data_IF_470146639757
#
_entry.id   IF_470146639757
#
_cell.length_a   1.000
_cell.length_b   1.000
_cell.length_c   1.000
_cell.angle_alpha   90.00
_cell.angle_beta   90.00
_cell.angle_gamma   90.00
#
_symmetry.space_group_name_H-M   'P 1'
#
loop_
_entity.id
_entity.type
_entity.pdbx_description
1 polymer ?
#
# COMPACT_ATOMS: atom_id res chain seq x y z
N UNK A 1 30.52 4.83 -74.36
CA UNK A 1 30.13 6.03 -75.06
C UNK A 1 29.57 6.88 -73.12
N UNK A 2 30.12 7.34 -72.57
CA UNK A 2 30.37 9.56 -72.49
C UNK A 2 28.82 9.32 -72.24
N UNK A 3 28.73 10.84 -71.46
CA UNK A 3 27.73 11.64 -71.89
C UNK A 3 26.60 11.41 -70.73
N UNK A 4 25.61 12.40 -70.53
CA UNK A 4 26.06 13.58 -69.07
C UNK A 4 25.04 14.26 -68.51
N UNK A 5 25.67 14.64 -67.22
CA UNK A 5 24.33 15.50 -66.72
C UNK A 5 23.47 16.35 -67.03
N UNK A 6 22.21 16.53 -66.70
CA UNK A 6 21.89 17.60 -66.74
C UNK A 6 20.64 18.02 -65.44
N UNK A 7 20.86 18.45 -64.34
CA UNK A 7 19.99 18.74 -63.63
C UNK A 7 18.96 20.05 -64.60
N UNK A 8 17.63 19.98 -64.16
CA UNK A 8 16.93 21.05 -63.51
C UNK A 8 15.63 20.86 -62.46
N UNK A 9 15.42 21.97 -61.51
CA UNK A 9 15.13 21.70 -60.54
C UNK A 9 12.94 22.34 -61.10
N UNK A 10 12.16 21.80 -59.94
CA UNK A 10 11.15 22.41 -59.84
C UNK A 10 9.91 21.81 -60.80
N UNK A 11 9.11 20.56 -59.52
CA UNK A 11 7.44 20.90 -60.08
C UNK A 11 6.83 20.36 -58.86
N UNK A 12 6.28 21.05 -57.39
CA UNK A 12 5.03 20.70 -57.04
C UNK A 12 4.37 19.27 -56.66
N UNK A 13 4.13 18.28 -56.40
CA UNK A 13 3.12 18.08 -55.72
C UNK A 13 3.27 17.35 -54.34
N UNK A 14 2.61 17.79 -53.26
CA UNK A 14 2.61 17.10 -52.24
C UNK A 14 1.32 16.26 -52.00
N UNK A 15 1.17 15.27 -51.71
CA UNK A 15 0.01 14.19 -51.01
C UNK A 15 -0.12 14.97 -49.71
N UNK A 16 -1.65 15.27 -49.28
CA UNK A 16 -1.83 15.31 -47.60
C UNK A 16 -1.90 14.20 -46.33
N UNK A 17 -0.88 14.73 -45.88
CA UNK A 17 -0.94 13.92 -44.27
C UNK A 17 -1.94 14.88 -43.27
N UNK A 18 -3.52 14.16 -43.46
CA UNK A 18 -3.86 15.17 -42.39
C UNK A 18 -3.53 15.65 -41.30
N UNK A 19 -3.49 16.90 -41.18
CA UNK A 19 -2.99 17.92 -40.66
C UNK A 19 -4.30 18.74 -39.35
N UNK A 20 -4.43 18.11 -37.95
CA UNK A 20 -4.85 18.82 -37.14
C UNK A 20 -4.89 20.43 -37.52
N UNK A 21 -5.84 21.25 -37.28
CA UNK A 21 -5.65 22.52 -37.64
C UNK A 21 -4.99 23.18 -36.51
N UNK A 22 -3.61 23.29 -37.19
CA UNK A 22 -3.01 24.77 -36.43
C UNK A 22 -3.83 25.79 -36.59
N UNK A 23 -4.93 26.37 -35.59
CA UNK A 23 -5.14 27.26 -35.30
C UNK A 23 -4.15 28.47 -35.59
N UNK A 24 -3.88 29.09 -36.41
CA UNK A 24 -3.10 30.45 -36.18
C UNK A 24 -4.01 31.31 -36.12
N UNK A 25 -3.41 32.05 -34.74
CA UNK A 25 -3.62 32.97 -34.18
C UNK A 25 -5.28 33.87 -34.38
N UNK A 26 -5.87 33.31 -33.55
CA UNK A 26 -6.35 34.53 -32.17
C UNK A 26 -5.20 34.64 -31.03
N UNK A 27 -4.95 35.79 -31.10
CA UNK A 27 -3.90 36.11 -29.82
C UNK A 27 -4.15 35.88 -28.31
N UNK A 28 -3.67 34.88 -27.90
CA UNK A 28 -3.67 34.51 -26.67
C UNK A 28 -2.81 34.99 -25.86
N UNK A 29 -2.72 36.29 -25.43
CA UNK A 29 -2.19 37.29 -24.58
C UNK A 29 -1.70 36.65 -23.12
N UNK A 30 -1.85 35.77 -23.53
CA UNK A 30 -1.66 34.95 -21.62
C UNK A 30 -0.07 35.15 -20.99
N UNK A 31 0.56 35.02 -22.06
CA UNK A 31 2.30 35.40 -22.00
C UNK A 31 2.77 36.41 -21.80
N UNK A 32 1.59 37.44 -22.24
CA UNK A 32 2.38 38.98 -22.00
C UNK A 32 2.00 39.10 -20.63
N UNK A 33 1.04 38.36 -19.98
CA UNK A 33 1.06 38.75 -18.12
C UNK A 33 1.26 37.48 -17.67
N UNK A 34 1.72 36.82 -18.18
CA UNK A 34 2.28 34.96 -17.25
C UNK A 34 3.33 35.13 -18.02
N UNK A 35 4.34 34.70 -17.27
CA UNK A 35 5.94 34.64 -18.13
C UNK A 35 5.92 32.72 -17.47
N UNK A 36 4.93 31.82 -16.94
CA UNK A 36 5.39 30.41 -17.23
C UNK A 36 4.92 30.07 -18.68
N UNK A 37 6.15 29.20 -18.33
CA UNK A 37 6.30 28.33 -19.82
C UNK A 37 6.29 26.74 -19.21
N UNK A 38 5.40 26.28 -20.24
CA UNK A 38 5.25 24.49 -20.09
C UNK A 38 6.88 24.06 -20.69
N UNK A 39 6.77 22.75 -19.83
CA UNK A 39 8.15 21.47 -20.06
C UNK A 39 7.59 20.85 -20.07
N UNK A 40 8.78 19.80 -20.63
CA UNK A 40 8.24 17.93 -20.28
C UNK A 40 7.15 17.66 -21.50
N UNK A 41 6.51 16.89 -21.35
CA UNK A 41 5.59 16.11 -22.46
C UNK A 41 4.68 17.41 -23.05
N UNK A 42 4.57 18.24 -21.90
CA UNK A 42 3.44 19.03 -22.29
C UNK A 42 3.85 20.77 -23.07
N UNK A 43 4.81 20.51 -23.37
CA UNK A 43 5.47 21.84 -24.06
C UNK A 43 5.02 22.77 -25.19
N UNK A 44 4.57 21.61 -25.79
CA UNK A 44 3.44 21.94 -27.14
C UNK A 44 2.52 22.45 -26.99
N UNK A 45 1.88 22.63 -26.03
CA UNK A 45 0.27 22.79 -26.12
C UNK A 45 0.42 24.86 -25.17
N UNK A 46 -0.66 24.96 -26.21
CA UNK A 46 -0.86 26.20 -25.81
C UNK A 46 -1.42 26.57 -24.01
N UNK A 47 -1.97 27.72 -23.77
CA UNK A 47 -2.43 27.66 -22.30
C UNK A 47 -4.17 27.52 -22.36
N UNK A 48 -4.44 27.82 -23.36
CA UNK A 48 -6.07 28.14 -22.88
C UNK A 48 -7.00 26.48 -23.44
N UNK A 49 -6.08 25.29 -23.88
CA UNK A 49 -6.39 23.59 -23.77
C UNK A 49 -6.71 23.39 -22.32
N UNK A 50 -5.86 24.30 -21.22
CA UNK A 50 -5.53 23.58 -19.85
C UNK A 50 -6.39 24.51 -19.01
N UNK A 51 -5.93 25.67 -19.73
CA UNK A 51 -6.83 27.06 -18.81
C UNK A 51 -8.55 27.64 -19.08
N UNK A 52 -8.91 27.11 -20.12
CA UNK A 52 -9.89 28.39 -21.19
C UNK A 52 -9.00 29.49 -21.76
N UNK A 53 -10.27 30.42 -22.21
CA UNK A 53 -10.03 31.68 -22.50
C UNK A 53 -10.19 32.97 -21.13
N UNK A 54 -10.07 33.86 -21.68
CA UNK A 54 -10.25 35.46 -20.75
C UNK A 54 -11.85 35.55 -20.19
N UNK A 55 -12.64 34.82 -20.60
CA UNK A 55 -13.84 34.93 -19.85
C UNK A 55 -14.11 33.53 -19.15
N UNK A 56 -13.73 32.54 -19.07
CA UNK A 56 -13.68 31.20 -18.36
C UNK A 56 -12.60 30.26 -17.60
N UNK A 57 -11.73 31.23 -17.89
CA UNK A 57 -10.77 31.12 -17.10
C UNK A 57 -10.49 29.87 -15.58
N UNK A 58 -9.88 28.32 -15.80
CA UNK A 58 -9.98 27.51 -14.64
C UNK A 58 -8.77 28.03 -13.93
N UNK A 59 -8.63 28.13 -12.79
CA UNK A 59 -6.87 28.51 -12.35
C UNK A 59 -6.11 26.77 -12.08
N UNK A 60 -6.80 25.83 -11.53
CA UNK A 60 -6.01 24.42 -11.36
C UNK A 60 -7.08 23.44 -12.31
N UNK A 61 -6.66 23.52 -13.77
CA UNK A 61 -7.49 22.42 -14.51
C UNK A 61 -7.25 20.71 -14.07
N UNK A 62 -6.10 20.97 -13.14
CA UNK A 62 -5.77 18.94 -12.89
C UNK A 62 -6.87 18.63 -11.50
N UNK A 63 -7.81 19.68 -11.07
CA UNK A 63 -8.55 19.08 -9.66
C UNK A 63 -10.03 18.66 -10.29
N UNK A 64 -10.10 17.43 -9.09
CA UNK A 64 -10.66 16.41 -8.74
C UNK A 64 -12.54 17.25 -8.95
N UNK A 65 -12.87 18.53 -9.06
CA UNK A 65 -13.87 19.05 -8.39
C UNK A 65 -14.81 19.40 -10.13
N UNK A 66 -13.44 19.44 -10.93
CA UNK A 66 -14.77 19.47 -12.47
C UNK A 66 -14.47 18.20 -13.21
N UNK A 67 -13.63 17.27 -12.54
CA UNK A 67 -13.66 15.44 -12.63
C UNK A 67 -12.13 15.75 -13.59
N UNK A 68 -11.51 16.96 -13.86
CA UNK A 68 -10.16 17.24 -14.43
C UNK A 68 -10.47 17.32 -15.96
N UNK A 69 -11.45 17.72 -15.96
CA UNK A 69 -12.37 17.69 -17.18
C UNK A 69 -11.39 18.17 -18.78
N UNK A 70 -10.59 19.01 -18.43
CA UNK A 70 -9.70 19.41 -19.52
C UNK A 70 -8.74 18.48 -19.57
N UNK A 71 -7.86 18.15 -18.31
CA UNK A 71 -6.71 16.83 -18.81
C UNK A 71 -7.53 15.64 -19.52
N UNK A 72 -9.03 15.21 -19.30
CA UNK A 72 -9.24 14.24 -19.57
C UNK A 72 -9.87 14.34 -21.04
N UNK A 73 -9.84 15.97 -21.60
CA UNK A 73 -10.00 15.53 -22.90
C UNK A 73 -9.30 15.00 -24.00
N UNK A 74 -7.60 14.95 -23.10
CA UNK A 74 -6.59 14.26 -24.07
C UNK A 74 -6.35 12.93 -23.55
N UNK A 75 -6.65 12.70 -21.91
CA UNK A 75 -6.25 11.68 -21.71
C UNK A 75 -7.79 10.85 -21.33
N UNK A 76 -8.19 10.13 -22.27
CA UNK A 76 -9.84 9.70 -22.09
C UNK A 76 -9.53 8.69 -21.08
N UNK A 77 -10.62 8.33 -20.46
CA UNK A 77 -10.60 7.36 -19.54
C UNK A 77 -10.14 7.32 -18.06
N UNK A 78 -9.51 8.15 -17.51
CA UNK A 78 -8.88 8.53 -17.06
C UNK A 78 -9.24 9.17 -15.48
N UNK A 79 -10.47 10.05 -15.89
CA UNK A 79 -11.55 10.38 -14.93
C UNK A 79 -12.14 9.37 -14.02
N UNK A 80 -12.08 8.01 -14.53
CA UNK A 80 -12.28 6.82 -13.64
C UNK A 80 -11.51 6.58 -12.48
N UNK A 81 -10.18 7.42 -12.40
CA UNK A 81 -9.60 7.14 -11.41
C UNK A 81 -9.88 7.74 -10.06
N UNK A 82 -11.32 8.91 -10.64
CA UNK A 82 -11.93 9.86 -9.24
C UNK A 82 -12.97 8.13 -8.47
N UNK A 83 -13.14 7.69 -8.96
CA UNK A 83 -14.73 6.60 -8.88
C UNK A 83 -14.01 5.77 -7.98
N UNK A 84 -12.66 5.59 -7.89
CA UNK A 84 -12.09 4.33 -7.39
C UNK A 84 -12.04 4.70 -5.81
N UNK A 85 -11.00 3.61 -5.17
CA UNK A 85 -10.95 3.52 -3.66
C UNK A 85 -10.04 4.95 -3.09
N UNK A 86 -8.51 5.20 -4.19
CA UNK A 86 -7.79 6.39 -3.61
C UNK A 86 -8.56 7.92 -3.60
N UNK A 87 -9.64 7.83 -4.50
CA UNK A 87 -10.65 8.99 -4.20
C UNK A 87 -11.55 8.89 -3.26
N UNK A 88 -12.43 8.15 -3.51
CA UNK A 88 -13.73 7.87 -2.81
C UNK A 88 -13.64 7.58 -1.21
N UNK A 89 -12.80 6.63 -1.34
CA UNK A 89 -12.15 6.10 0.56
C UNK A 89 -13.57 5.33 1.16
N UNK A 90 -14.85 5.33 0.56
CA UNK A 90 -16.30 5.38 0.62
C UNK A 90 -15.99 3.84 1.79
N UNK A 91 -15.00 2.94 2.02
CA UNK A 91 -14.86 1.94 3.17
C UNK A 91 -14.10 2.58 4.29
N UNK A 92 -13.17 3.39 3.91
CA UNK A 92 -12.71 4.08 5.14
C UNK A 92 -13.94 5.20 5.95
N UNK A 93 -14.55 6.12 4.84
CA UNK A 93 -15.55 6.66 5.42
C UNK A 93 -16.57 6.04 6.17
N UNK A 94 -17.10 5.19 5.62
CA UNK A 94 -18.40 3.77 5.99
C UNK A 94 -17.08 3.40 8.36
N UNK A 95 -16.54 2.83 7.79
CA UNK A 95 -15.66 2.45 8.93
C UNK A 95 -15.50 3.26 10.10
N UNK A 96 -15.21 4.48 9.63
CA UNK A 96 -15.15 5.95 10.27
C UNK A 96 -16.43 6.00 11.43
N UNK A 97 -17.51 6.35 10.48
CA UNK A 97 -18.77 6.64 10.94
C UNK A 97 -19.34 5.74 11.74
N UNK A 98 -19.44 4.57 11.55
CA UNK A 98 -19.27 3.10 12.28
C UNK A 98 -18.53 3.18 13.43
N UNK A 99 -17.71 3.64 13.43
CA UNK A 99 -16.46 3.79 14.79
C UNK A 99 -16.60 5.07 15.22
N UNK A 100 -15.09 5.44 15.28
CA UNK A 100 -14.80 6.68 15.46
C UNK A 100 -16.41 8.24 15.89
N UNK A 101 -16.38 8.18 14.55
CA UNK A 101 -17.85 9.05 14.12
C UNK A 101 -18.50 9.09 15.25
N UNK A 102 -18.85 8.31 15.54
CA UNK A 102 -20.03 8.21 16.31
C UNK A 102 -19.31 9.19 17.86
N UNK A 103 -17.99 9.10 18.11
CA UNK A 103 -17.88 9.76 19.09
C UNK A 103 -17.55 11.46 18.88
N UNK A 104 -16.89 11.80 17.73
CA UNK A 104 -16.59 12.82 16.81
C UNK A 104 -17.02 12.79 15.01
N UNK A 105 -18.22 13.33 14.50
CA UNK A 105 -18.26 13.20 13.74
C UNK A 105 -17.58 13.90 11.92
N UNK A 106 -16.99 14.99 12.93
CA UNK A 106 -15.44 15.80 12.30
C UNK A 106 -13.94 14.09 12.17
N UNK A 107 -13.84 13.40 13.26
CA UNK A 107 -12.93 12.42 12.98
C UNK A 107 -12.62 12.19 11.07
N UNK A 108 -12.87 11.69 10.89
CA UNK A 108 -12.51 11.59 9.40
C UNK A 108 -11.64 12.67 8.88
N UNK A 109 -12.45 13.87 8.59
CA UNK A 109 -11.78 14.91 8.24
C UNK A 109 -10.62 15.89 8.54
N UNK A 110 -10.88 15.61 10.43
CA UNK A 110 -9.26 16.10 10.80
C UNK A 110 -8.18 14.94 11.16
N UNK A 111 -8.60 13.42 11.25
CA UNK A 111 -7.04 12.60 11.31
C UNK A 111 -7.20 11.96 9.72
N UNK A 112 -8.43 11.57 8.98
CA UNK A 112 -8.11 11.22 7.40
C UNK A 112 -7.86 11.93 6.31
N UNK A 113 -7.87 12.97 6.37
CA UNK A 113 -7.50 13.83 4.98
C UNK A 113 -6.74 14.16 3.90
N UNK A 114 -5.62 13.62 4.87
CA UNK A 114 -4.41 13.87 4.12
C UNK A 114 -3.84 13.17 2.98
N UNK A 115 -4.46 11.89 2.43
CA UNK A 115 -4.14 10.37 2.16
C UNK A 115 -5.21 10.08 0.87
N UNK A 116 -5.84 11.37 0.22
CA UNK A 116 -7.11 11.01 -1.01
C UNK A 116 -6.29 11.80 -2.13
N UNK A 117 -6.64 11.38 -3.18
CA UNK A 117 -6.75 12.28 -4.27
C UNK A 117 -7.43 13.20 -4.85
N UNK A 118 -7.06 14.42 -4.92
CA UNK A 118 -7.37 15.33 -5.24
C UNK A 118 -7.73 16.08 -6.50
N UNK A 119 -6.65 15.52 -6.99
CA UNK A 119 -6.25 16.00 -8.83
C UNK A 119 -5.11 15.17 -9.29
N UNK A 120 -4.90 15.42 -10.67
CA UNK A 120 -3.90 14.61 -11.55
C UNK A 120 -2.12 15.47 -10.91
N UNK A 121 -2.07 16.05 -10.36
CA UNK A 121 -1.28 16.87 -9.98
C UNK A 121 -0.39 16.06 -8.55
N UNK A 122 -1.53 15.37 -8.23
CA UNK A 122 -0.91 14.79 -7.20
C UNK A 122 0.26 13.41 -7.28
N UNK A 123 -0.10 12.76 -8.56
CA UNK A 123 1.16 11.61 -8.90
C UNK A 123 1.75 12.24 -9.73
N UNK A 124 1.08 13.50 -10.70
CA UNK A 124 2.24 14.05 -11.59
C UNK A 124 3.22 15.44 -10.95
N UNK A 125 4.61 15.62 -11.08
CA UNK A 125 5.10 16.25 -9.84
C UNK A 125 5.91 17.71 -11.14
N UNK A 126 5.96 18.78 -10.71
CA UNK A 126 6.11 19.42 -11.72
C UNK A 126 5.35 20.79 -11.36
N UNK A 127 4.57 20.93 -10.42
CA UNK A 127 3.68 22.30 -10.33
C UNK A 127 2.70 22.70 -11.44
N UNK A 128 2.39 21.66 -12.32
CA UNK A 128 1.51 22.10 -13.54
C UNK A 128 1.72 22.27 -14.71
N UNK A 129 3.25 22.90 -14.22
CA UNK A 129 3.51 23.70 -16.22
C UNK A 129 4.95 22.77 -16.35
N UNK A 130 5.52 22.10 -15.44
CA UNK A 130 6.40 21.18 -15.76
C UNK A 130 6.24 19.66 -15.45
N UNK A 131 5.29 19.58 -16.06
CA UNK A 131 4.23 18.31 -15.92
C UNK A 131 5.31 16.86 -15.97
N UNK A 132 6.01 16.04 -15.04
CA UNK A 132 6.52 14.68 -15.49
C UNK A 132 6.08 13.70 -15.06
N UNK A 133 6.19 12.76 -15.20
CA UNK A 133 5.75 11.40 -15.38
C UNK A 133 6.16 10.90 -13.76
N UNK A 134 4.94 9.83 -12.87
CA UNK A 134 5.48 9.97 -11.83
C UNK A 134 6.53 9.28 -11.31
N UNK A 135 7.14 9.36 -9.91
CA UNK A 135 8.18 8.40 -9.48
C UNK A 135 7.67 7.71 -8.23
N UNK A 136 8.28 6.64 -7.63
CA UNK A 136 7.69 6.28 -6.53
C UNK A 136 7.48 7.34 -5.26
N UNK A 137 8.46 8.33 -5.22
CA UNK A 137 8.25 9.36 -4.21
C UNK A 137 6.69 9.87 -4.38
N UNK A 138 5.97 9.84 -5.54
CA UNK A 138 5.17 10.60 -5.19
C UNK A 138 4.07 9.66 -4.89
N UNK A 139 3.99 8.14 -5.00
CA UNK A 139 3.27 6.90 -4.61
C UNK A 139 3.71 6.87 -3.05
N UNK A 140 4.63 6.71 -2.41
CA UNK A 140 4.81 6.59 -1.15
C UNK A 140 4.73 8.28 -0.13
N UNK A 141 4.37 9.26 -1.12
CA UNK A 141 3.30 10.44 0.05
C UNK A 141 2.12 9.67 0.75
N UNK A 142 1.17 9.18 0.03
CA UNK A 142 0.18 8.63 0.95
C UNK A 142 0.22 7.25 1.08
N UNK A 143 1.17 6.19 0.13
CA UNK A 143 1.22 5.13 0.21
C UNK A 143 2.61 4.56 1.28
N UNK A 144 2.62 4.99 2.35
CA UNK A 144 3.47 5.22 3.69
C UNK A 144 3.06 4.41 4.90
N UNK A 145 3.87 4.38 6.17
CA UNK A 145 3.42 3.68 7.13
C UNK A 145 2.96 2.39 7.28
N UNK A 146 1.64 2.33 7.63
CA UNK A 146 0.88 1.06 7.80
C UNK A 146 0.14 0.68 6.31
N UNK A 147 0.30 1.70 5.59
CA UNK A 147 -0.37 1.49 3.93
C UNK A 147 0.82 0.94 3.25
N UNK A 148 0.02 -0.09 2.28
CA UNK A 148 1.40 -0.92 1.72
C UNK A 148 2.30 0.31 0.77
N UNK A 149 3.14 -0.10 0.79
CA UNK A 149 4.16 0.73 -0.76
C UNK A 149 5.94 1.68 0.23
N UNK A 150 5.99 2.06 1.39
CA UNK A 150 7.28 1.85 2.31
C UNK A 150 8.25 0.63 2.25
N UNK A 151 7.28 -0.57 2.54
CA UNK A 151 7.70 -1.77 2.82
C UNK A 151 8.41 -2.51 1.10
N UNK A 152 8.40 -1.82 0.22
CA UNK A 152 9.16 -1.99 -0.80
C UNK A 152 10.29 -2.04 -1.20
N UNK A 153 11.01 -0.66 -0.20
CA UNK A 153 12.07 0.00 0.31
C UNK A 153 12.73 -0.18 1.40
N UNK A 154 12.04 -1.34 1.72
CA UNK A 154 12.33 -1.72 3.24
C UNK A 154 12.38 -0.80 4.23
N UNK A 155 11.34 -0.28 4.38
CA UNK A 155 10.80 1.01 5.11
C UNK A 155 9.59 0.44 6.69
N UNK A 156 10.31 0.00 7.51
CA UNK A 156 9.08 -0.41 8.00
C UNK A 156 8.25 0.76 9.09
N UNK A 157 7.18 1.06 9.69
CA UNK A 157 6.71 2.02 10.65
C UNK A 157 7.90 1.73 12.33
N UNK A 158 7.97 2.90 12.68
CA UNK A 158 8.71 2.88 14.26
C UNK A 158 7.04 2.72 15.08
N UNK A 159 7.90 2.49 16.04
CA UNK A 159 7.06 2.31 17.57
C UNK A 159 6.63 4.32 17.63
N UNK A 160 5.15 4.30 18.03
CA UNK A 160 4.76 5.62 18.40
C UNK A 160 5.39 6.16 19.21
N UNK A 161 6.21 5.30 19.95
CA UNK A 161 6.83 6.65 21.05
C UNK A 161 7.59 7.11 21.02
N UNK A 162 7.81 8.82 20.78
CA UNK A 162 8.90 9.39 19.98
C UNK A 162 10.32 9.46 20.52
N UNK A 163 10.63 8.59 21.48
CA UNK A 163 12.25 8.02 21.91
C UNK A 163 12.41 7.05 20.92
N UNK A 164 11.66 6.59 19.71
CA UNK A 164 12.02 5.63 19.15
C UNK A 164 12.09 6.64 17.32
N UNK A 165 11.45 7.66 17.39
CA UNK A 165 11.54 8.35 16.15
C UNK A 165 12.80 8.90 16.14
N UNK A 166 13.40 8.35 15.93
CA UNK A 166 15.06 8.49 15.41
C UNK A 166 15.86 7.96 14.16
N UNK A 167 16.80 8.25 13.65
CA UNK A 167 17.12 8.15 12.02
C UNK A 167 16.86 8.66 10.97
N UNK A 168 17.12 8.58 10.08
CA UNK A 168 16.54 8.83 8.71
C UNK A 168 14.93 9.04 8.43
N UNK A 169 15.15 10.34 7.77
CA UNK A 169 13.65 10.30 7.41
C UNK A 169 13.00 9.89 5.66
N UNK A 170 12.14 9.17 5.51
CA UNK A 170 11.44 9.35 4.39
C UNK A 170 9.86 9.61 4.72
N UNK A 171 9.50 11.02 3.74
CA UNK A 171 8.43 11.66 3.70
C UNK A 171 8.27 12.48 4.32
N UNK A 172 9.05 12.84 6.24
CA UNK A 172 8.90 13.05 6.83
C UNK A 172 8.70 12.50 8.36
N UNK A 173 8.65 11.13 7.85
CA UNK A 173 8.66 10.25 8.94
C UNK A 173 10.10 9.48 9.44
N UNK A 174 10.26 9.18 10.40
CA UNK A 174 11.45 8.07 11.13
C UNK A 174 11.12 6.71 10.77
N UNK A 175 11.86 5.29 9.94
CA UNK A 175 11.40 4.52 9.69
C UNK A 175 12.73 3.32 10.44
N UNK A 176 12.64 2.41 10.30
CA UNK A 176 13.25 1.00 10.95
C UNK A 176 13.12 0.27 9.48
N UNK A 177 14.81 0.54 9.25
CA UNK A 177 15.69 -0.17 8.32
C UNK A 177 15.23 -1.48 7.93
N UNK A 178 14.45 -2.50 7.37
CA UNK A 178 13.98 -3.49 7.15
C UNK A 178 14.49 -4.09 5.83
N UNK A 179 14.78 -5.25 5.28
CA UNK A 179 15.21 -5.80 4.04
C UNK A 179 14.13 -5.50 3.01
N UNK A 180 15.02 -4.77 2.00
CA UNK A 180 14.10 -4.28 0.58
C UNK A 180 13.06 -5.98 -0.39
N UNK A 181 12.62 -5.38 -1.15
CA UNK A 181 11.73 -5.98 -1.62
C UNK A 181 12.96 -6.24 -3.15
N UNK A 182 13.24 -7.62 -3.02
CA UNK A 182 14.15 -8.08 -4.29
C UNK A 182 14.00 -7.47 -5.78
N UNK A 183 12.76 -6.79 -5.69
CA UNK A 183 12.42 -6.09 -7.14
C UNK A 183 12.89 -4.77 -6.98
N UNK A 184 12.89 -3.79 -6.13
CA UNK A 184 13.05 -2.97 -5.26
C UNK A 184 14.61 -2.54 -5.90
N UNK A 185 15.03 -3.84 -5.06
CA UNK A 185 16.84 -4.04 -5.27
C UNK A 185 17.30 -4.09 -6.61
N UNK A 186 16.26 -4.31 -7.51
CA UNK A 186 16.43 -4.65 -9.20
C UNK A 186 16.41 -3.39 -9.83
N UNK A 187 15.54 -2.05 -9.12
CA UNK A 187 15.63 -0.50 -9.37
C UNK A 187 14.19 -0.49 -10.18
N UNK A 188 12.93 -1.87 -10.39
CA UNK A 188 11.70 -1.76 -10.66
C UNK A 188 10.90 -0.65 -9.45
N UNK A 189 9.98 -0.34 -10.34
CA UNK A 189 9.26 1.15 -9.46
C UNK A 189 7.79 0.37 -9.31
N UNK A 190 7.14 1.34 -8.72
CA UNK A 190 5.96 1.00 -8.68
C UNK A 190 5.02 1.25 -9.98
N UNK A 191 4.86 1.77 -10.67
CA UNK A 191 4.20 2.08 -11.78
C UNK A 191 4.79 0.43 -12.90
N UNK A 192 5.83 -0.38 -12.73
CA UNK A 192 6.29 -1.22 -13.58
C UNK A 192 4.97 -2.73 -12.88
N UNK A 193 4.44 -2.78 -12.14
CA UNK A 193 3.48 -3.16 -11.36
C UNK A 193 2.10 -2.92 -11.52
N UNK A 194 1.98 -1.59 -11.07
CA UNK A 194 0.58 -0.68 -10.77
C UNK A 194 0.63 0.60 -11.85
N UNK A 195 0.30 -0.05 -13.26
CA UNK A 195 0.28 1.49 -14.85
C UNK A 195 -0.87 1.80 -14.24
N UNK A 196 -0.88 3.07 -15.13
CA UNK A 196 -2.40 3.97 -14.82
C UNK A 196 -3.73 3.75 -15.42
N UNK A 197 -3.13 2.85 -16.69
CA UNK A 197 -4.40 2.14 -17.24
C UNK A 197 -5.06 0.88 -16.34
N UNK A 198 -4.43 0.40 -15.48
CA UNK A 198 -4.87 -0.50 -14.72
C UNK A 198 -5.37 -0.03 -13.48
N UNK A 199 -4.85 1.22 -12.63
CA UNK A 199 -5.79 2.00 -11.67
C UNK A 199 -6.91 2.67 -12.19
N UNK A 200 -6.60 3.20 -13.51
CA UNK A 200 -8.32 3.87 -14.20
C UNK A 200 -9.14 2.96 -14.45
N UNK A 201 -9.18 1.54 -14.60
CA UNK A 201 -9.12 0.47 -14.54
C UNK A 201 -9.40 -0.23 -13.61
N UNK A 202 -9.30 0.19 -12.16
CA UNK A 202 -10.29 -0.37 -11.05
C UNK A 202 -8.80 -1.32 -10.52
N UNK A 203 -8.25 -2.06 -11.41
CA UNK A 203 -7.29 -3.10 -11.17
C UNK A 203 -6.47 -2.79 -10.46
N UNK A 204 -6.39 -3.84 -9.03
CA UNK A 204 -5.57 -3.83 -8.27
C UNK A 204 -3.59 -3.39 -8.46
N UNK A 205 -3.19 -4.22 -9.26
CA UNK A 205 -2.45 -3.79 -10.32
C UNK A 205 -2.39 -4.62 -11.73
N UNK A 206 -1.70 -4.11 -12.33
CA UNK A 206 -1.62 -4.65 -13.89
C UNK A 206 -0.81 -5.66 -14.28
N UNK A 207 0.07 -6.63 -12.96
CA UNK A 207 0.44 -7.78 -13.15
C UNK A 207 1.08 -8.53 -12.18
N UNK A 208 0.25 -10.08 -12.55
CA UNK A 208 0.52 -10.37 -11.26
C UNK A 208 2.29 -11.29 -11.25
N UNK A 209 2.52 -11.91 -10.02
CA UNK A 209 4.19 -12.84 -10.35
C UNK A 209 3.76 -13.86 -11.43
N UNK A 210 3.00 -14.49 -11.83
CA UNK A 210 3.19 -15.39 -13.05
C UNK A 210 3.03 -14.53 -14.55
N UNK A 211 2.98 -13.51 -14.35
CA UNK A 211 3.08 -12.36 -15.95
C UNK A 211 4.37 -12.18 -16.14
N UNK A 212 5.50 -12.70 -15.13
CA UNK A 212 6.62 -12.35 -15.43
C UNK A 212 7.68 -13.76 -14.71
N UNK A 213 7.02 -14.41 -13.89
CA UNK A 213 8.02 -15.76 -13.02
C UNK A 213 7.07 -17.00 -13.71
N UNK A 214 8.14 -18.19 -13.92
CA UNK A 214 7.40 -19.01 -13.89
C UNK A 214 7.80 -19.91 -12.90
N UNK A 215 6.90 -20.91 -12.45
CA UNK A 215 7.40 -21.83 -10.52
C UNK A 215 8.50 -22.54 -11.35
N UNK A 216 9.88 -23.11 -11.18
CA UNK A 216 10.98 -23.68 -11.18
C UNK A 216 10.43 -25.05 -10.43
N UNK A 217 10.40 -26.19 -10.79
CA UNK A 217 9.62 -27.49 -10.55
C UNK A 217 11.02 -27.87 -9.59
N UNK A 218 11.92 -27.56 -9.93
CA UNK A 218 13.12 -28.11 -9.30
C UNK A 218 13.01 -27.45 -7.43
N UNK A 219 12.23 -26.85 -7.26
CA UNK A 219 12.30 -26.27 -5.89
C UNK A 219 11.24 -26.93 -5.03
N UNK A 220 11.70 -27.38 -4.23
CA UNK A 220 10.64 -28.19 -3.83
C UNK A 220 9.68 -28.32 -3.31
N UNK A 221 8.85 -26.40 -3.01
CA UNK A 221 7.91 -26.08 -2.97
C UNK A 221 6.76 -25.33 -3.79
N UNK A 222 7.34 -25.78 -5.23
CA UNK A 222 6.62 -25.39 -6.70
C UNK A 222 6.38 -26.83 -6.97
N UNK A 223 6.95 -27.56 -6.79
CA UNK A 223 6.54 -29.39 -7.34
C UNK A 223 5.09 -29.57 -6.85
N UNK A 224 4.89 -29.05 -5.71
CA UNK A 224 4.12 -29.07 -4.78
C UNK A 224 2.85 -28.26 -5.49
N UNK A 225 1.63 -29.40 -6.22
CA UNK A 225 0.37 -28.74 -6.36
C UNK A 225 -0.49 -27.94 -5.91
N UNK A 226 -0.39 -28.45 -4.41
CA UNK A 226 -1.17 -27.42 -3.34
C UNK A 226 -0.71 -26.22 -2.98
N UNK A 227 0.00 -26.59 -3.05
CA UNK A 227 1.22 -24.85 -3.04
C UNK A 227 0.93 -23.68 -3.90
N UNK A 228 1.17 -24.43 -5.17
CA UNK A 228 0.95 -23.44 -6.35
C UNK A 228 -0.73 -23.13 -6.68
N UNK A 229 -1.76 -23.93 -6.54
CA UNK A 229 -3.07 -23.88 -6.47
C UNK A 229 -3.40 -23.01 -5.90
N UNK A 230 -3.17 -23.08 -3.90
CA UNK A 230 -3.99 -22.47 -2.92
C UNK A 230 -3.31 -21.63 -2.77
N UNK A 231 -1.83 -21.28 -2.69
CA UNK A 231 -1.24 -19.98 -2.04
C UNK A 231 -1.32 -19.28 -2.96
N UNK A 232 -0.86 -18.08 -2.14
CA UNK A 232 -0.76 -16.56 -3.18
C UNK A 232 1.03 -16.59 -3.04
N UNK A 233 1.76 -16.40 -4.11
CA UNK A 233 3.50 -16.51 -3.83
C UNK A 233 3.45 -15.69 -2.86
N UNK A 234 3.28 -14.82 -2.66
CA UNK A 234 3.50 -13.91 -1.08
C UNK A 234 3.33 -14.45 0.16
N UNK A 235 2.39 -15.57 0.22
CA UNK A 235 2.52 -16.59 1.40
C UNK A 235 3.77 -16.99 1.47
N UNK A 236 4.51 -17.38 0.86
CA UNK A 236 5.92 -18.07 0.95
C UNK A 236 6.96 -16.99 0.96
N UNK A 237 7.01 -15.82 -0.61
CA UNK A 237 8.16 -14.69 -0.14
C UNK A 237 7.38 -13.77 -0.09
N UNK A 238 6.94 -13.23 0.93
CA UNK A 238 6.74 -12.32 2.10
C UNK A 238 7.78 -12.26 2.82
N UNK A 239 9.03 -11.66 3.48
CA UNK A 239 9.83 -11.85 4.30
C UNK A 239 9.31 -11.60 5.37
N UNK A 240 8.86 -10.07 5.40
CA UNK A 240 8.09 -9.57 6.72
C UNK A 240 7.02 -9.16 6.11
N UNK A 241 6.41 -7.94 7.17
CA UNK A 241 5.45 -7.28 6.88
C UNK A 241 4.76 -6.07 8.27
N UNK A 242 4.23 -5.26 7.68
CA UNK A 242 3.64 -4.24 8.90
C UNK A 242 2.45 -4.31 9.84
N UNK A 243 2.65 -4.88 10.87
CA UNK A 243 2.16 -5.16 11.77
C UNK A 243 1.88 -4.59 12.96
N UNK A 244 0.00 -4.04 13.17
CA UNK A 244 -0.06 -3.15 13.81
C UNK A 244 -1.46 -3.79 15.15
N UNK A 245 -1.02 -4.33 16.34
CA UNK A 245 -1.73 -5.00 17.10
C UNK A 245 -2.86 -3.80 18.45
N UNK A 246 -3.87 -4.04 17.96
CA UNK A 246 -4.15 -2.68 19.01
C UNK A 246 -3.98 -1.64 19.13
N UNK A 247 -4.95 -0.61 18.25
CA UNK A 247 -5.07 0.73 18.41
C UNK A 247 -5.93 1.86 19.04
N UNK A 248 -5.47 2.23 19.75
CA UNK A 248 -6.17 2.95 20.68
C UNK A 248 -6.16 4.49 19.96
N UNK A 249 -7.27 4.83 20.36
CA UNK A 249 -7.74 6.78 19.94
C UNK A 249 -8.01 6.43 21.50
N UNK A 250 -7.49 8.10 22.13
CA UNK A 250 -8.01 7.88 22.85
C UNK A 250 -8.67 9.85 23.07
N UNK A 251 -9.41 10.11 23.58
CA UNK A 251 -9.90 11.31 23.49
C UNK A 251 -9.89 12.05 24.69
N UNK A 252 -9.45 13.50 24.69
CA UNK A 252 -9.51 14.05 26.34
C UNK A 252 -9.80 15.42 25.69
N UNK A 253 -11.15 15.66 26.79
CA UNK A 253 -11.91 16.75 26.78
C UNK A 253 -12.02 17.52 28.14
N UNK A 254 -11.45 19.05 28.13
CA UNK A 254 -11.44 19.55 30.07
C UNK A 254 -10.55 17.99 30.72
N UNK A 255 -9.54 17.54 29.97
CA UNK A 255 -8.76 16.71 30.81
C UNK A 255 -7.04 16.80 30.79
N UNK A 256 -6.94 17.91 30.70
CA UNK A 256 -5.11 18.05 30.68
C UNK A 256 -4.27 17.62 31.70
N UNK A 257 -4.76 16.72 32.98
CA UNK A 257 -3.84 15.64 33.83
C UNK A 257 -3.89 14.75 33.29
N UNK A 258 -5.02 14.15 32.75
CA UNK A 258 -4.95 12.96 32.54
C UNK A 258 -4.24 12.92 30.48
N UNK A 259 -4.46 13.80 29.81
CA UNK A 259 -3.79 13.80 28.77
C UNK A 259 -2.41 13.84 28.73
N UNK A 260 -1.75 14.84 30.02
CA UNK A 260 -0.34 14.69 30.27
C UNK A 260 0.59 13.99 30.40
N UNK A 261 0.06 12.16 30.70
CA UNK A 261 0.44 11.13 31.02
C UNK A 261 0.90 10.86 29.41
N UNK A 262 0.84 11.36 28.43
CA UNK A 262 0.79 10.76 26.89
C UNK A 262 1.96 11.54 26.15
N UNK A 263 2.93 12.10 27.22
CA UNK A 263 3.41 13.12 26.53
C UNK A 263 4.68 12.51 25.43
N UNK A 264 4.68 11.19 25.78
CA UNK A 264 5.49 10.20 25.14
C UNK A 264 5.42 9.69 23.10
N UNK A 265 3.93 10.22 22.95
CA UNK A 265 3.60 9.94 21.96
C UNK A 265 3.42 11.24 21.39
N UNK A 266 3.05 11.38 20.03
CA UNK A 266 2.50 12.79 19.15
C UNK A 266 0.80 12.53 19.30
N UNK A 267 0.22 13.47 19.71
CA UNK A 267 -0.78 14.69 20.09
C UNK A 267 -1.32 15.08 18.87
N UNK A 268 -2.74 14.76 18.48
CA UNK A 268 -3.69 15.95 17.71
C UNK A 268 -4.54 16.40 18.49
N UNK A 269 -4.65 17.93 18.74
CA UNK A 269 -5.75 18.21 19.26
C UNK A 269 -5.95 17.19 20.58
N UNK A 270 -7.24 17.07 20.86
CA UNK A 270 -8.03 16.40 21.69
C UNK A 270 -7.57 14.90 21.80
N UNK A 271 -6.78 14.69 20.69
CA UNK A 271 -6.75 13.39 20.57
C UNK A 271 -5.58 13.02 20.47
N UNK A 272 -5.29 11.34 21.21
CA UNK A 272 -3.88 10.48 20.73
C UNK A 272 -4.29 9.49 20.31
N UNK A 273 -3.42 9.21 19.71
CA UNK A 273 -3.28 7.76 18.94
C UNK A 273 -1.86 6.80 19.55
N UNK A 274 -2.52 5.60 19.84
CA UNK A 274 -1.22 4.64 20.45
C UNK A 274 -1.51 3.21 20.16
N UNK A 275 -0.67 2.52 20.14
CA UNK A 275 -0.40 1.39 20.12
C UNK A 275 0.08 0.12 21.24
N UNK A 276 -0.47 -0.77 21.15
CA UNK A 276 0.01 -1.91 22.39
C UNK A 276 1.02 -2.59 21.81
N UNK A 277 1.32 -3.24 20.14
CA UNK A 277 2.25 -3.80 19.79
C UNK A 277 2.50 -3.19 18.15
N UNK A 278 3.24 -3.21 17.42
CA UNK A 278 3.99 -3.30 16.59
C UNK A 278 5.02 -3.96 16.21
N UNK A 279 4.61 -4.90 14.82
CA UNK A 279 5.88 -6.08 14.65
C UNK A 279 6.01 -5.71 12.89
N UNK A 280 7.73 -6.29 12.49
CA UNK A 280 7.99 -6.59 11.05
C UNK A 280 8.48 -7.85 10.91
N UNK A 281 7.95 -8.43 11.27
CA UNK A 281 8.28 -10.13 11.24
C UNK A 281 7.24 -10.41 10.46
N UNK A 282 7.42 -11.85 9.60
CA UNK A 282 6.72 -12.64 8.56
C UNK A 282 5.12 -12.44 9.31
N UNK A 283 4.11 -12.34 8.28
CA UNK A 283 3.13 -11.83 8.49
C UNK A 283 1.96 -13.40 8.61
N UNK A 284 0.86 -13.09 9.79
CA UNK A 284 0.12 -14.11 9.90
C UNK A 284 -0.44 -14.73 8.45
N UNK A 285 -1.02 -15.87 8.10
CA UNK A 285 -1.68 -16.01 7.07
C UNK A 285 -3.29 -16.47 7.28
N UNK A 286 -4.07 -16.44 6.06
CA UNK A 286 -5.81 -16.21 6.35
C UNK A 286 -6.03 -17.10 4.70
N UNK A 287 -7.15 -17.37 4.57
CA UNK A 287 -7.55 -17.27 2.87
C UNK A 287 -8.22 -15.64 2.52
N UNK A 288 -8.04 -15.46 1.66
CA UNK A 288 -8.39 -14.06 0.78
C UNK A 288 -9.94 -14.77 0.06
N UNK A 289 -10.17 -13.66 -0.57
CA UNK A 289 -11.41 -13.79 -0.91
C UNK A 289 -11.79 -15.34 -2.29
N UNK A 290 -10.19 -15.26 -2.63
CA UNK A 290 -10.12 -16.56 -3.70
C UNK A 290 -10.29 -17.88 -3.17
N UNK A 291 -10.20 -17.72 -1.65
CA UNK A 291 -9.93 -19.14 -0.93
C UNK A 291 -8.59 -19.63 -1.27
N UNK A 292 -7.63 -18.68 -1.47
CA UNK A 292 -6.52 -18.71 -1.55
C UNK A 292 -5.27 -18.37 -0.13
N UNK A 293 -4.70 -19.07 0.55
CA UNK A 293 -3.84 -18.79 1.26
C UNK A 293 -2.94 -17.54 1.49
N UNK A 294 -3.11 -16.32 2.16
CA UNK A 294 -2.52 -15.13 1.65
C UNK A 294 -1.66 -14.61 3.39
N UNK A 295 -0.88 -13.72 3.10
CA UNK A 295 -0.29 -12.51 4.17
C UNK A 295 -1.67 -12.02 4.79
N UNK A 296 -1.65 -11.87 5.52
CA UNK A 296 -2.80 -11.15 6.69
C UNK A 296 -2.38 -10.42 7.83
N UNK A 297 -3.11 -9.45 8.47
CA UNK A 297 -2.63 -8.56 9.69
C UNK A 297 -3.81 -8.27 10.02
N UNK A 298 -3.87 -7.50 11.25
CA UNK A 298 -4.99 -6.25 11.46
C UNK A 298 -5.09 -5.64 10.57
N UNK A 299 -6.21 -4.89 10.18
CA UNK A 299 -6.81 -3.96 10.08
C UNK A 299 -7.25 -2.52 10.08
N UNK A 300 -7.65 -2.73 11.74
CA UNK A 300 -7.74 -2.09 12.79
C UNK A 300 -8.22 -3.40 13.99
N UNK A 301 -7.85 -3.51 15.07
CA UNK A 301 -8.16 -3.57 16.31
C UNK A 301 -8.18 -2.53 17.19
N UNK A 302 -9.00 -1.81 17.06
CA UNK A 302 -9.54 -0.34 17.58
C UNK A 302 -10.68 -0.46 19.09
N UNK A 303 -9.65 0.03 19.82
CA UNK A 303 -10.11 0.71 21.22
C UNK A 303 -9.94 1.94 21.45
N UNK A 304 -11.12 2.28 22.02
CA UNK A 304 -11.46 3.85 22.57
C UNK A 304 -11.93 4.11 23.86
N UNK A 305 -10.87 5.15 24.22
CA UNK A 305 -11.06 6.14 25.38
C UNK A 305 -11.60 7.14 25.45
N UNK A 306 -13.05 7.47 26.26
CA UNK A 306 -13.17 8.95 26.20
C UNK A 306 -13.46 9.23 27.72
N UNK A 307 -12.11 10.36 27.77
CA UNK A 307 -12.05 11.25 28.98
C UNK A 307 -12.38 12.69 28.77
N UNK A 308 -13.47 12.79 30.22
CA UNK A 308 -14.07 14.23 29.73
C UNK A 308 -13.80 14.37 31.60
N UNK A 309 -13.07 16.14 31.74
CA UNK A 309 -13.19 16.26 32.80
C UNK A 309 -12.77 15.47 34.23
N UNK A 310 -11.52 14.96 33.42
CA UNK A 310 -10.38 14.29 33.91
C UNK A 310 -11.01 13.03 34.84
N UNK A 311 -12.38 12.48 34.09
CA UNK A 311 -12.75 11.30 34.34
C UNK A 311 -12.77 10.22 33.02
N UNK A 312 -13.23 8.66 32.95
CA UNK A 312 -13.09 8.05 31.92
C UNK A 312 -14.95 8.32 31.92
N UNK A 313 -15.44 8.34 30.56
CA UNK A 313 -16.78 8.07 30.16
C UNK A 313 -17.60 7.08 29.27
N UNK A 314 -18.10 6.09 30.19
CA UNK A 314 -18.66 5.21 29.26
C UNK A 314 -17.14 3.82 30.15
N UNK A 315 -16.90 3.21 29.32
CA UNK A 315 -15.60 1.98 29.46
C UNK A 315 -14.96 2.76 28.52
N UNK A 316 -13.46 2.28 29.54
CA UNK A 316 -12.24 2.52 29.04
C UNK A 316 -11.82 1.30 28.48
N UNK A 317 -11.14 1.27 26.95
CA UNK A 317 -10.52 0.33 26.27
C UNK A 317 -11.87 -0.47 25.51
N UNK A 318 -12.86 0.55 24.91
CA UNK A 318 -14.18 -0.15 24.66
C UNK A 318 -13.83 -0.46 23.05
N UNK A 319 -13.39 -1.96 23.10
CA UNK A 319 -13.32 -2.68 21.44
C UNK A 319 -14.57 -2.16 20.63
N UNK A 320 -14.10 -0.92 19.65
CA UNK A 320 -14.92 -0.35 18.43
C UNK A 320 -14.82 -1.63 17.25
N UNK A 321 -13.53 -2.28 17.10
CA UNK A 321 -13.80 -2.98 15.89
C UNK A 321 -12.33 -3.82 16.41
N UNK A 322 -12.67 -5.58 15.56
CA UNK A 322 -11.58 -6.55 15.53
C UNK A 322 -11.15 -6.76 14.32
N UNK A 323 -10.81 -6.15 13.19
CA UNK A 323 -10.44 -6.78 11.75
C UNK A 323 -9.46 -6.81 12.08
N UNK A 324 -9.33 -8.05 10.80
CA UNK A 324 -8.50 -8.30 10.06
C UNK A 324 -8.45 -7.82 8.71
N UNK A 325 -7.47 -8.23 7.28
CA UNK A 325 -7.49 -8.04 6.42
C UNK A 325 -6.20 -9.02 5.88
N UNK A 326 -6.83 -9.94 4.23
CA UNK A 326 -5.33 -10.66 3.31
C UNK A 326 -5.21 -9.25 2.54
N UNK A 327 -3.58 -9.42 2.58
CA UNK A 327 -3.09 -7.94 1.66
C UNK A 327 -1.71 -8.76 0.76
N UNK A 328 -1.33 -8.26 0.01
CA UNK A 328 0.35 -8.45 -0.22
C UNK A 328 1.10 -7.75 0.25
N UNK A 329 1.63 -8.12 1.19
CA UNK A 329 3.25 -6.71 1.51
C UNK A 329 4.21 -7.26 -0.11
N UNK A 330 4.54 -5.93 -0.07
CA UNK A 330 6.02 -5.73 -0.85
C UNK A 330 7.30 -5.98 -0.48
N UNK A 331 7.66 -7.25 0.11
CA UNK A 331 8.53 -7.71 0.67
C UNK A 331 8.94 -8.83 0.42
N UNK A 332 9.06 -9.07 -1.10
CA UNK A 332 9.25 -9.96 -2.14
C UNK A 332 10.82 -10.42 -1.71
N UNK A 333 10.73 -11.76 -1.46
CA UNK A 333 12.77 -12.42 -1.19
C UNK A 333 12.29 -13.64 -2.17
N UNK A 334 13.73 -13.97 -2.40
CA UNK A 334 13.87 -15.52 -3.28
C UNK A 334 13.75 -16.04 -2.41
N UNK A 335 14.33 -16.25 -1.43
CA UNK A 335 14.23 -16.82 0.03
C UNK A 335 13.35 -17.13 0.70
N UNK A 336 12.17 -17.94 1.19
CA UNK A 336 11.18 -18.52 1.67
C UNK A 336 11.02 -18.98 3.13
N UNK A 337 9.96 -19.25 3.82
CA UNK A 337 9.84 -19.72 5.34
C UNK A 337 9.90 -20.95 4.92
N UNK A 338 10.66 -21.74 5.78
CA UNK A 338 10.94 -23.30 6.19
C UNK A 338 9.37 -23.86 6.16
N UNK A 339 9.05 -25.17 6.04
CA UNK A 339 8.41 -26.21 6.01
C UNK A 339 7.22 -25.71 7.62
N UNK A 340 8.10 -25.69 8.48
CA UNK A 340 7.46 -25.79 9.75
C UNK A 340 7.28 -24.26 10.40
N UNK A 341 7.69 -22.98 9.90
CA UNK A 341 7.16 -21.82 9.54
C UNK A 341 5.56 -21.79 9.40
N UNK A 342 5.16 -22.72 8.70
CA UNK A 342 3.77 -22.59 8.19
C UNK A 342 3.04 -24.36 9.11
N UNK A 343 3.54 -25.22 8.72
CA UNK A 343 2.94 -26.37 8.95
C UNK A 343 3.13 -27.22 10.40
N UNK A 344 4.11 -26.24 11.15
CA UNK A 344 4.12 -26.68 12.75
C UNK A 344 4.15 -25.36 13.18
N UNK A 345 3.31 -24.56 13.22
CA UNK A 345 3.20 -22.87 13.65
C UNK A 345 1.50 -22.52 13.10
N UNK A 346 1.07 -22.83 14.74
CA UNK A 346 -0.60 -22.80 14.59
C UNK A 346 -0.86 -20.85 14.49
N UNK A 347 0.15 -20.56 15.37
CA UNK A 347 0.02 -18.99 15.75
C UNK A 347 0.14 -18.25 14.16
N UNK A 348 0.88 -18.73 13.38
CA UNK A 348 0.33 -18.23 12.05
C UNK A 348 -1.02 -18.02 11.30
N UNK A 349 -1.82 -18.74 11.47
CA UNK A 349 -2.93 -18.51 11.33
C UNK A 349 -3.95 -18.36 12.73
N UNK A 350 -3.35 -17.44 13.47
CA UNK A 350 -3.99 -17.12 14.63
C UNK A 350 -4.96 -18.26 15.63
N UNK A 351 -3.90 -19.22 15.89
CA UNK A 351 -4.57 -20.42 16.87
C UNK A 351 -3.62 -20.68 17.98
N UNK A 352 -2.86 -19.45 17.98
CA UNK A 352 -2.36 -19.71 19.57
C UNK A 352 -2.67 -20.13 20.42
N UNK A 353 -2.15 -21.32 21.40
CA UNK A 353 -2.35 -21.59 22.20
C UNK A 353 -2.80 -20.57 23.28
N UNK A 354 -3.51 -21.17 24.28
CA UNK A 354 -3.46 -20.50 25.83
C UNK A 354 -2.04 -20.56 26.41
N UNK A 355 -1.60 -21.59 26.41
CA UNK A 355 0.01 -21.76 27.22
C UNK A 355 1.15 -21.45 26.71
N UNK A 356 1.05 -20.85 25.76
CA UNK A 356 2.04 -20.37 24.31
C UNK A 356 2.47 -18.79 24.74
N UNK A 357 1.01 -18.15 25.44
CA UNK A 357 0.60 -16.41 25.34
C UNK A 357 1.69 -15.79 26.55
N UNK A 358 2.74 -15.12 25.40
CA UNK A 358 3.14 -14.16 25.96
C UNK A 358 2.65 -12.80 26.44
N UNK A 359 1.59 -12.30 25.87
CA UNK A 359 0.91 -11.19 25.33
C UNK A 359 -0.34 -12.07 26.15
N UNK A 360 -0.98 -10.92 27.48
CA UNK A 360 -1.85 -11.29 28.30
C UNK A 360 -2.97 -10.33 28.20
N UNK A 361 -3.62 -9.69 26.96
CA UNK A 361 -4.53 -8.75 26.49
C UNK A 361 -5.51 -8.77 27.60
N UNK A 362 -6.25 -9.56 28.26
CA UNK A 362 -7.38 -9.30 29.17
C UNK A 362 -6.67 -8.84 30.69
N UNK A 363 -5.68 -9.52 30.89
CA UNK A 363 -4.75 -8.72 32.00
C UNK A 363 -4.58 -7.31 31.79
N UNK A 364 -4.32 -6.91 30.67
CA UNK A 364 -3.83 -5.87 30.53
C UNK A 364 -5.38 -4.60 30.20
N UNK A 365 -6.44 -5.11 30.96
CA UNK A 365 -7.58 -4.60 30.71
C UNK A 365 -8.40 -4.21 29.11
N UNK A 366 -7.77 -5.20 28.40
CA UNK A 366 -8.46 -5.30 27.17
C UNK A 366 -9.73 -6.82 26.87
N UNK A 367 -11.00 -6.13 25.54
CA UNK A 367 -11.86 -7.13 25.83
C UNK A 367 -11.36 -8.97 25.07
N UNK A 368 -10.15 -8.47 24.11
CA UNK A 368 -9.88 -9.77 23.27
C UNK A 368 -8.63 -10.45 24.17
N UNK A 369 -8.79 -12.00 23.91
CA UNK A 369 -7.95 -12.51 24.89
C UNK A 369 -6.57 -12.69 24.53
N UNK A 370 -6.63 -12.52 23.12
CA UNK A 370 -5.17 -12.50 22.70
C UNK A 370 -5.60 -11.78 21.13
N UNK A 371 -4.55 -11.59 20.53
CA UNK A 371 -4.57 -10.94 19.22
C UNK A 371 -4.15 -12.12 18.19
N UNK A 372 -3.35 -13.07 18.73
CA UNK A 372 -2.98 -14.54 17.82
C UNK A 372 -4.72 -15.35 17.88
N UNK A 373 -5.62 -14.85 17.89
CA UNK A 373 -6.73 -15.39 18.26
C UNK A 373 -8.09 -15.46 17.52
N UNK A 374 -8.40 -16.48 16.87
CA UNK A 374 -9.70 -15.73 16.00
C UNK A 374 -10.74 -15.05 16.81
N UNK A 375 -11.28 -15.37 17.86
CA UNK A 375 -12.28 -15.70 19.04
C UNK A 375 -12.43 -14.02 18.91
N UNK A 376 -14.06 -13.50 18.93
CA UNK A 376 -14.37 -12.11 18.86
C UNK A 376 -13.46 -10.99 17.33
N UNK A 377 -12.82 -11.67 16.80
CA UNK A 377 -12.05 -10.94 15.23
C UNK A 377 -13.14 -11.45 14.29
N UNK A 378 -12.65 -10.55 12.94
CA UNK A 378 -13.48 -11.17 12.02
C UNK A 378 -12.31 -10.35 10.69
N UNK A 379 -12.44 -11.60 9.53
CA UNK A 379 -12.04 -10.93 8.48
C UNK A 379 -12.70 -9.93 7.80
N UNK A 380 -12.00 -8.89 7.04
CA UNK A 380 -12.81 -8.01 6.16
C UNK A 380 -13.02 -8.28 5.01
N UNK A 381 -11.96 -9.47 4.17
CA UNK A 381 -12.02 -9.50 2.56
C UNK A 381 -11.03 -10.86 2.41
N UNK A 382 -12.16 -12.31 3.16
CA UNK A 382 -11.92 -13.39 2.96
C UNK A 382 -12.25 -14.06 4.91
N UNK A 383 -11.48 -15.13 4.91
CA UNK A 383 -11.74 -16.11 5.87
C UNK A 383 -10.38 -16.53 6.79
N UNK A 384 -10.61 -16.26 8.19
CA UNK A 384 -9.66 -17.26 8.78
C UNK A 384 -9.44 -18.80 8.71
N UNK A 385 -8.73 -19.28 8.63
CA UNK A 385 -8.28 -20.78 8.35
C UNK A 385 -8.83 -21.86 9.38
N UNK A 386 -9.43 -23.00 9.23
CA UNK A 386 -10.17 -23.28 9.74
C UNK A 386 -9.36 -24.20 10.99
N UNK A 387 -9.51 -24.17 12.19
CA UNK A 387 -8.55 -24.87 12.80
C UNK A 387 -8.42 -26.43 12.44
N UNK A 388 -9.14 -27.37 12.11
CA UNK A 388 -9.01 -28.64 11.66
C UNK A 388 -7.99 -28.96 10.33
N UNK A 389 -8.52 -27.86 9.20
CA UNK A 389 -7.27 -28.02 8.42
C UNK A 389 -5.91 -27.57 8.55
N UNK A 390 -5.76 -26.41 9.42
CA UNK A 390 -4.56 -26.24 9.89
C UNK A 390 -3.75 -27.66 11.00
N UNK A 391 -4.24 -28.53 11.43
CA UNK A 391 -4.20 -29.26 12.31
C UNK A 391 -3.64 -30.43 11.28
N UNK A 392 -4.75 -30.46 10.13
CA UNK A 392 -4.34 -31.69 8.89
C UNK A 392 -3.24 -31.43 8.19
N UNK A 393 -2.68 -29.88 7.97
CA UNK A 393 -1.51 -29.36 7.32
C UNK A 393 -0.19 -29.78 8.13
N UNK A 394 -0.52 -30.18 9.80
CA UNK A 394 0.65 -29.98 10.72
C UNK A 394 1.21 -31.71 10.68
N UNK A 395 0.41 -32.50 10.27
CA UNK A 395 0.63 -33.79 10.25
C UNK A 395 1.89 -34.68 9.27
N UNK A 396 2.91 -34.65 9.51
CA UNK A 396 4.18 -34.69 8.98
C UNK A 396 3.77 -36.03 8.53
N UNK A 397 3.58 -36.20 7.42
CA UNK A 397 3.58 -37.82 6.18
C UNK A 397 5.19 -37.51 6.01
N UNK A 398 5.08 -38.86 5.44
CA UNK A 398 6.11 -39.65 4.76
C UNK A 398 6.72 -38.24 3.82
N UNK A 399 5.48 -37.78 2.56
CA UNK A 399 6.28 -37.09 2.30
C UNK A 399 6.43 -35.73 2.57
N UNK A 400 5.83 -34.86 3.11
CA UNK A 400 6.49 -33.59 4.13
C UNK A 400 7.77 -33.82 4.78
N UNK A 401 8.52 -35.10 5.24
CA UNK A 401 9.73 -35.29 5.75
C UNK A 401 10.28 -35.77 5.00
N UNK A 402 10.28 -36.50 3.69
CA UNK A 402 11.27 -36.31 2.44
C UNK A 402 10.96 -34.93 1.72
N UNK A 403 10.04 -34.15 1.73
CA UNK A 403 10.56 -32.75 1.00
C UNK A 403 11.29 -31.87 2.43
N UNK A 404 11.16 -31.90 3.42
CA UNK A 404 11.68 -31.09 4.45
C UNK A 404 13.59 -31.68 4.53
N UNK A 405 13.60 -32.65 4.85
CA UNK A 405 14.85 -33.05 4.38
C UNK A 405 15.41 -32.98 3.22
N UNK A 406 15.44 -32.59 1.90
CA UNK A 406 15.23 -31.99 0.47
C UNK A 406 16.11 -30.51 0.88
N UNK A 407 14.49 -29.83 1.39
CA UNK A 407 14.86 -28.25 1.34
C UNK A 407 16.02 -28.17 2.47
N UNK A 408 16.22 -28.75 3.77
CA UNK A 408 17.13 -28.86 4.33
C UNK A 408 18.59 -28.85 3.78
N UNK A 409 18.85 -30.17 2.77
CA UNK A 409 19.82 -30.08 1.82
C UNK A 409 20.32 -29.12 1.05
N UNK A 410 19.53 -28.22 -0.17
CA UNK A 410 19.71 -27.61 -0.38
C UNK A 410 20.28 -26.29 -0.30
N UNK A 411 19.92 -25.57 1.19
CA UNK A 411 20.21 -24.60 2.45
C UNK A 411 21.76 -24.63 2.85
N UNK A 412 21.80 -26.19 3.39
CA UNK A 412 22.98 -26.04 4.02
C UNK A 412 24.35 -26.47 2.85
N UNK A 413 23.49 -26.95 1.55
CA UNK A 413 24.53 -27.60 0.34
C UNK A 413 24.62 -29.18 1.12
N UNK A 414 25.50 -30.24 -0.14
CA UNK A 414 25.71 -31.32 0.35
C UNK A 414 27.25 -30.71 1.64
N UNK A 415 26.19 -31.06 2.54
CA UNK A 415 27.49 -30.69 3.78
C UNK A 415 28.85 -31.87 3.86
N UNK A 416 29.19 -32.26 2.60
CA UNK A 416 30.64 -32.72 2.43
C UNK A 416 31.47 -32.16 1.57
N UNK A 417 31.50 -30.76 1.52
CA UNK A 417 32.14 -30.22 0.75
C UNK A 417 33.36 -29.35 1.75
N UNK A 418 33.26 -28.96 2.92
CA UNK A 418 33.57 -28.02 3.67
C UNK A 418 34.50 -28.07 4.86
N UNK A 419 35.72 -28.97 4.46
CA UNK A 419 36.73 -29.43 4.98
C UNK A 419 37.67 -29.17 4.40
N UNK A 420 38.21 -27.98 3.41
CA UNK A 420 39.09 -27.77 2.66
C UNK A 420 39.01 -26.16 2.26
N UNK A 421 39.63 -25.36 3.32
CA UNK A 421 40.49 -24.04 3.32
C UNK A 421 40.26 -23.46 3.44
#
# INVERSE_FOLDING_TARGET
MRWMMLCIAACLLAAPVASWPADAAAGENCRACHRDVLTGPHAGIGCSPCHGDDRATVRNPALVADRAARCVACHRGYDRLFDHPMTTRSAERRFVADTLGRADGAFFRNQCGGCHVTGCLDCHPGGGHALARPRDAQCLSCHRGYFVGTDYHGRAPREDALRYQRGELANGETFLPMLPDVHAEAGMRCADCHSMASLAAGKRSAKGCTDCHTPDPRVVEHRITAHRDRLECAACHAAWAPQEYGTFWLRFTNSPRLQSRFQVVSRQDDWVKSTYLKRQDAPPLALNEAGRVSPARPQFILYHSDFRNERVVGQENRLLAARWKTFAPHTIRRETVMCDGCHDNPRRFLLEPPHERIYRTRADGLSLDSFWDRTGQRMANGAFMEPERVRRMGVRTPEYTKGYLERWRDLTGDAGGSSRR
#
